data_IF_446976172598
#
_entry.id   IF_446976172598
#
_cell.length_a   1.000
_cell.length_b   1.000
_cell.length_c   1.000
_cell.angle_alpha   90.00
_cell.angle_beta   90.00
_cell.angle_gamma   90.00
#
_symmetry.space_group_name_H-M   'P 1'
#
loop_
_entity.id
_entity.type
_entity.pdbx_description
1 polymer ?
#
# COMPACT_ATOMS: atom_id res chain seq x y z
N UNK A 1 -5.33 1.48 5.49
CA UNK A 1 -4.33 2.44 6.43
C UNK A 1 -3.85 1.78 7.11
N UNK A 2 -2.33 1.99 7.39
CA UNK A 2 -1.35 1.00 8.36
C UNK A 2 -1.30 1.78 9.97
N UNK A 3 -1.36 3.24 9.73
CA UNK A 3 -1.40 3.74 10.78
C UNK A 3 -2.83 2.97 12.03
N UNK A 4 -2.58 3.11 13.06
CA UNK A 4 -3.47 2.24 14.02
C UNK A 4 -3.15 3.96 15.58
N UNK A 5 -2.48 5.08 15.20
CA UNK A 5 -2.70 6.68 16.27
C UNK A 5 -4.38 6.51 16.49
N UNK A 6 -4.59 6.31 17.87
CA UNK A 6 -6.30 6.38 18.23
C UNK A 6 -6.49 8.14 17.49
N UNK A 7 -5.93 8.62 17.76
CA UNK A 7 -6.34 10.16 17.34
C UNK A 7 -6.45 10.41 16.03
N UNK A 8 -6.19 9.22 15.01
CA UNK A 8 -6.48 9.51 13.36
C UNK A 8 -5.12 9.90 12.50
N UNK A 9 -5.24 9.79 11.85
CA UNK A 9 -4.31 10.67 10.59
C UNK A 9 -4.74 11.95 10.60
N UNK A 10 -3.94 13.10 10.39
CA UNK A 10 -3.82 13.89 9.69
C UNK A 10 -3.48 14.23 8.20
N UNK A 11 -4.27 15.02 7.76
CA UNK A 11 -4.43 15.44 6.92
C UNK A 11 -4.37 17.05 6.58
N UNK A 12 -3.42 17.25 5.85
CA UNK A 12 -2.79 18.27 5.54
C UNK A 12 -2.63 19.47 4.32
N UNK A 13 -3.08 21.07 4.39
CA UNK A 13 -2.81 21.49 3.64
C UNK A 13 -2.13 21.71 2.47
N UNK A 14 -0.86 21.06 3.17
CA UNK A 14 0.36 21.40 1.92
C UNK A 14 1.04 20.07 2.03
N UNK A 15 1.94 19.24 1.23
CA UNK A 15 2.70 17.78 1.41
C UNK A 15 3.64 18.40 1.85
N UNK A 16 4.16 18.59 3.36
CA UNK A 16 4.93 17.92 4.06
C UNK A 16 4.89 18.64 5.28
N UNK A 17 5.47 18.34 6.55
CA UNK A 17 5.38 18.09 7.65
C UNK A 17 4.99 19.53 8.70
N UNK A 18 4.90 20.55 8.17
CA UNK A 18 4.89 21.73 8.67
C UNK A 18 3.66 22.46 8.05
N UNK A 19 2.98 21.85 7.28
CA UNK A 19 1.39 21.73 6.49
C UNK A 19 0.04 22.18 7.45
N UNK A 20 -0.41 23.03 7.54
CA UNK A 20 -1.52 23.24 8.67
C UNK A 20 -2.67 22.35 8.53
N UNK A 21 -2.84 21.74 9.65
CA UNK A 21 -3.75 20.39 9.74
C UNK A 21 -5.23 21.03 9.10
N UNK A 22 -5.74 20.34 8.20
CA UNK A 22 -7.01 20.40 7.63
C UNK A 22 -8.15 19.83 7.92
N UNK A 23 -7.72 18.60 8.41
CA UNK A 23 -9.02 17.50 8.88
C UNK A 23 -8.11 16.41 9.41
N UNK A 24 -9.10 15.66 10.24
CA UNK A 24 -7.95 14.14 10.53
C UNK A 24 -8.99 13.18 10.28
N UNK A 25 -8.35 11.97 9.55
CA UNK A 25 -9.14 11.08 9.26
C UNK A 25 -9.23 9.73 10.29
N UNK A 26 -10.26 10.08 11.42
CA UNK A 26 -10.17 8.92 12.27
C UNK A 26 -11.22 7.47 12.33
N UNK A 27 -10.00 6.69 13.00
CA UNK A 27 -10.74 5.34 12.89
C UNK A 27 -11.88 5.71 13.72
N UNK A 28 -13.24 4.60 13.87
CA UNK A 28 -14.53 4.58 14.23
C UNK A 28 -14.14 3.50 15.23
N UNK A 29 -13.47 1.93 14.76
CA UNK A 29 -12.89 0.86 16.07
C UNK A 29 -11.68 0.86 15.82
N UNK A 30 -11.27 0.10 16.56
CA UNK A 30 -10.17 -0.32 16.67
C UNK A 30 -9.04 -1.09 15.58
N UNK A 31 -10.24 -1.90 14.94
CA UNK A 31 -10.30 -2.63 13.73
C UNK A 31 -10.39 -2.08 12.52
N UNK A 32 -11.00 -0.86 12.74
CA UNK A 32 -12.30 -0.04 11.54
C UNK A 32 -11.03 0.21 10.14
N UNK A 33 -11.39 0.40 9.27
CA UNK A 33 -10.66 0.23 7.91
C UNK A 33 -11.22 1.35 6.88
N UNK A 34 -10.49 2.13 6.64
CA UNK A 34 -10.55 3.46 5.55
C UNK A 34 -9.61 3.77 4.30
N UNK A 35 -10.63 3.63 3.24
CA UNK A 35 -9.75 3.60 2.25
C UNK A 35 -9.96 4.94 1.77
N UNK A 36 -9.23 5.30 1.00
CA UNK A 36 -9.22 6.67 0.50
C UNK A 36 -8.99 6.89 -1.18
N UNK A 37 -9.49 8.35 -1.53
CA UNK A 37 -8.79 7.88 -3.07
C UNK A 37 -7.98 9.12 -3.10
N UNK A 38 -6.88 8.77 -3.87
CA UNK A 38 -5.77 9.43 -4.05
C UNK A 38 -5.58 10.41 -5.32
N UNK A 39 -5.42 11.34 -5.34
CA UNK A 39 -6.02 12.39 -7.05
C UNK A 39 -4.45 12.99 -7.04
N UNK A 40 -3.23 12.45 -6.41
CA UNK A 40 -1.95 13.93 -6.56
C UNK A 40 -0.87 12.96 -5.35
N UNK A 41 0.44 13.06 -5.75
CA UNK A 41 1.45 12.80 -5.42
C UNK A 41 2.58 13.68 -5.67
N UNK A 42 3.04 13.95 -4.36
CA UNK A 42 4.13 15.14 -3.99
C UNK A 42 5.18 14.67 -3.03
N UNK A 43 6.53 14.20 -3.02
CA UNK A 43 7.63 14.22 -2.08
C UNK A 43 7.13 13.15 -1.10
N UNK A 44 6.29 12.11 -1.63
CA UNK A 44 5.70 11.25 -0.62
C UNK A 44 4.44 11.73 0.02
N UNK A 45 4.10 12.60 -0.29
CA UNK A 45 2.64 12.52 0.37
C UNK A 45 1.67 12.31 -0.73
N UNK A 46 0.26 12.24 -0.34
CA UNK A 46 -0.84 11.98 -1.66
C UNK A 46 -1.84 12.62 -0.62
N UNK A 47 -2.51 13.83 -1.93
CA UNK A 47 -3.74 14.38 -1.98
C UNK A 47 -4.44 13.19 -1.93
N UNK A 48 -5.44 13.31 -0.81
CA UNK A 48 -6.79 12.51 -1.08
C UNK A 48 -7.86 13.18 -1.64
N UNK A 49 -8.72 13.02 -2.06
CA UNK A 49 -9.93 13.39 -2.51
C UNK A 49 -11.15 13.13 -2.19
N UNK A 50 -10.94 12.27 -1.04
CA UNK A 50 -12.17 11.69 -0.78
C UNK A 50 -11.80 9.92 -0.20
N UNK A 51 -12.73 10.09 0.99
CA UNK A 51 -12.49 8.74 1.75
C UNK A 51 -14.06 8.15 2.32
N UNK A 52 -13.28 6.86 2.36
CA UNK A 52 -14.70 5.76 2.70
C UNK A 52 -14.38 4.83 3.87
N UNK A 53 -15.17 4.60 4.59
CA UNK A 53 -15.36 4.03 6.28
C UNK A 53 -15.92 2.59 5.37
N UNK A 54 -15.29 1.16 5.60
CA UNK A 54 -15.71 -0.37 5.77
C UNK A 54 -17.16 0.02 6.60
N UNK A 55 -18.31 -0.13 5.89
CA UNK A 55 -19.28 -0.60 7.00
C UNK A 55 -20.74 0.82 6.30
N UNK A 56 -21.77 0.74 7.67
CA UNK A 56 -22.84 1.39 7.21
C UNK A 56 -22.75 2.72 6.66
N UNK A 57 -22.66 3.68 5.80
CA UNK A 57 -22.95 4.84 5.35
C UNK A 57 -21.91 6.04 5.90
N UNK A 58 -20.63 5.77 5.92
CA UNK A 58 -19.98 7.34 6.21
C UNK A 58 -18.40 7.39 5.10
N UNK A 59 -18.84 7.79 3.33
CA UNK A 59 -18.08 8.61 3.10
C UNK A 59 -18.21 9.90 2.69
N UNK A 60 -16.95 10.43 3.07
CA UNK A 60 -16.92 11.70 2.79
C UNK A 60 -16.04 12.61 1.95
N UNK A 61 -15.82 13.79 1.72
CA UNK A 61 -15.16 14.55 0.87
C UNK A 61 -13.84 15.22 1.71
N UNK A 62 -12.64 15.01 2.05
CA UNK A 62 -11.92 15.41 2.48
C UNK A 62 -10.52 15.90 1.83
N UNK A 63 -10.20 16.97 1.35
CA UNK A 63 -9.48 17.21 0.67
C UNK A 63 -7.94 17.54 1.23
N UNK A 64 -7.12 17.13 1.01
CA UNK A 64 -5.83 17.26 1.66
C UNK A 64 -4.59 16.71 1.32
N UNK A 65 -3.58 16.72 2.18
CA UNK A 65 -1.99 15.60 1.89
C UNK A 65 -2.01 14.85 3.30
N UNK A 66 -1.90 13.49 2.88
CA UNK A 66 -1.51 12.29 3.86
C UNK A 66 0.21 11.51 3.61
N UNK A 67 0.99 11.56 4.46
CA UNK A 67 2.20 11.10 4.67
C UNK A 67 2.00 9.64 3.95
N UNK A 68 2.52 9.13 3.11
CA UNK A 68 2.77 7.74 2.12
C UNK A 68 3.15 6.43 3.10
N UNK A 69 4.01 7.03 4.21
CA UNK A 69 3.88 6.16 5.72
C UNK A 69 2.46 5.85 6.57
N UNK A 70 1.99 6.73 6.14
CA UNK A 70 0.66 6.37 6.88
C UNK A 70 -1.00 5.39 5.99
N UNK A 71 -0.45 5.88 4.74
CA UNK A 71 -0.84 4.64 4.01
C UNK A 71 -0.49 3.87 3.73
N UNK A 72 -1.67 2.41 2.91
CA UNK A 72 -1.34 1.04 3.19
C UNK A 72 -2.45 0.84 1.77
N UNK A 73 -1.74 -0.01 1.14
CA UNK A 73 -2.57 -0.78 -0.20
C UNK A 73 -2.13 -2.46 0.27
N UNK A 74 -3.16 -3.63 -0.75
CA UNK A 74 -3.53 -4.13 -0.82
C UNK A 74 -2.44 -4.73 -1.98
N UNK A 75 -1.68 -6.14 -2.23
CA UNK A 75 -1.58 -6.52 -3.54
C UNK A 75 -1.93 -7.79 -3.99
N UNK A 76 -2.81 -7.79 -4.97
CA UNK A 76 -3.23 -8.78 -5.91
C UNK A 76 -2.46 -9.76 -6.51
N UNK A 77 -1.30 -10.37 -5.55
CA UNK A 77 -0.75 -11.47 -6.21
C UNK A 77 -1.28 -12.71 -6.78
N UNK A 78 -2.50 -12.97 -6.83
CA UNK A 78 -2.66 -14.19 -6.43
C UNK A 78 -3.61 -13.72 -7.90
N UNK A 79 -3.59 -12.81 -8.79
CA UNK A 79 -4.30 -12.32 -10.09
C UNK A 79 -3.24 -12.11 -11.39
N UNK A 80 -1.45 -12.70 -10.56
CA UNK A 80 -0.17 -12.86 -11.37
C UNK A 80 -0.45 -14.17 -11.99
N UNK A 81 0.73 -13.87 -12.92
CA UNK A 81 1.17 -15.41 -13.19
C UNK A 81 1.52 -16.40 -12.39
N UNK A 82 1.09 -17.46 -12.00
CA UNK A 82 1.57 -18.27 -11.37
C UNK A 82 1.41 -18.07 -9.91
N UNK A 83 0.05 -17.20 -9.28
CA UNK A 83 0.04 -16.29 -8.01
C UNK A 83 1.58 -15.70 -7.57
N UNK A 84 2.34 -14.71 -8.43
CA UNK A 84 3.21 -14.09 -8.37
C UNK A 84 3.22 -12.74 -8.71
N UNK A 85 3.89 -11.88 -7.64
CA UNK A 85 4.19 -10.54 -8.62
C UNK A 85 5.16 -9.99 -8.63
N UNK A 86 6.30 -9.35 -9.93
CA UNK A 86 7.35 -8.63 -9.84
C UNK A 86 7.33 -6.84 -9.02
N UNK A 87 8.49 -7.33 -8.07
CA UNK A 87 9.07 -6.27 -7.89
C UNK A 87 9.87 -5.49 -8.37
N UNK A 88 10.18 -4.41 -8.81
CA UNK A 88 10.93 -3.81 -10.39
C UNK A 88 11.52 -2.73 -9.58
N UNK A 89 13.26 -2.38 -10.11
CA UNK A 89 13.79 -1.50 -9.57
C UNK A 89 12.89 -0.03 -10.57
N UNK A 90 12.79 -0.04 -11.56
CA UNK A 90 11.90 0.84 -12.27
C UNK A 90 10.97 1.08 -12.15
N UNK A 91 10.08 2.17 -12.66
CA UNK A 91 8.38 1.62 -13.14
C UNK A 91 8.16 1.56 -14.91
N UNK A 92 8.59 0.13 -15.45
CA UNK A 92 8.50 -0.23 -16.59
C UNK A 92 8.43 -1.45 -16.63
N UNK A 93 7.62 -2.21 -17.51
CA UNK A 93 7.89 -3.68 -17.41
C UNK A 93 9.15 -4.70 -18.24
N UNK A 94 10.00 -3.60 -18.58
CA UNK A 94 11.44 -4.05 -18.81
C UNK A 94 12.48 -3.51 -17.92
N UNK A 95 12.15 -3.35 -17.04
CA UNK A 95 13.03 -2.92 -15.92
C UNK A 95 13.52 -4.57 -15.18
N UNK A 96 14.78 -4.07 -14.90
CA UNK A 96 15.20 -5.57 -14.00
C UNK A 96 14.37 -6.01 -12.63
N UNK A 97 13.79 -6.60 -12.41
CA UNK A 97 13.17 -7.63 -11.35
C UNK A 97 14.22 -7.82 -10.39
N UNK A 98 13.74 -7.54 -8.99
CA UNK A 98 14.53 -7.22 -8.25
C UNK A 98 14.29 -8.45 -7.03
N UNK A 99 12.82 -8.65 -7.48
CA UNK A 99 12.35 -10.01 -6.42
C UNK A 99 10.98 -10.50 -6.95
N UNK A 100 10.60 -11.39 -6.88
CA UNK A 100 9.25 -12.25 -6.88
C UNK A 100 8.54 -11.98 -5.65
N UNK A 101 7.40 -11.18 -5.55
CA UNK A 101 6.65 -12.07 -4.60
C UNK A 101 5.60 -13.03 -4.70
N UNK A 102 5.39 -13.87 -4.15
CA UNK A 102 5.08 -15.73 -4.13
C UNK A 102 3.98 -16.02 -3.38
N UNK A 103 2.81 -16.21 -3.65
CA UNK A 103 1.73 -17.01 -2.68
C UNK A 103 2.13 -18.54 -2.85
N UNK A 104 2.60 -19.35 -1.21
CA UNK A 104 2.40 -20.49 -1.24
C UNK A 104 1.09 -21.13 -0.13
N UNK A 105 0.11 -21.85 -1.07
CA UNK A 105 -0.86 -22.61 -0.56
C UNK A 105 0.02 -23.44 0.74
N UNK A 106 0.93 -23.84 1.00
CA UNK A 106 1.64 -24.72 1.75
C UNK A 106 1.01 -26.21 1.44
N UNK A 107 1.26 -27.14 2.21
CA UNK A 107 0.75 -28.16 1.97
C UNK A 107 -0.61 -28.66 2.64
N UNK A 108 -1.52 -29.05 2.32
CA UNK A 108 -2.93 -29.19 3.19
C UNK A 108 -3.37 -27.86 3.98
N UNK A 109 -2.83 -26.69 3.40
CA UNK A 109 -2.94 -25.03 4.36
C UNK A 109 -1.95 -24.94 5.51
N UNK A 110 -1.29 -26.12 5.16
CA UNK A 110 -0.05 -25.68 6.74
C UNK A 110 0.74 -24.55 5.97
N UNK A 111 1.85 -24.15 6.27
CA UNK A 111 2.77 -23.20 5.90
C UNK A 111 1.76 -22.14 4.88
N UNK A 112 0.88 -22.24 4.64
CA UNK A 112 0.11 -21.04 3.48
C UNK A 112 0.99 -19.43 3.98
N UNK A 113 1.25 -18.98 2.73
CA UNK A 113 1.88 -17.34 3.57
C UNK A 113 2.72 -17.10 1.90
N UNK A 114 2.37 -15.53 2.16
CA UNK A 114 3.86 -14.76 0.89
C UNK A 114 5.11 -14.82 1.41
N UNK A 115 6.09 -14.98 0.35
CA UNK A 115 7.23 -14.85 0.13
C UNK A 115 7.46 -13.88 -0.63
N UNK A 116 8.94 -13.33 -0.13
CA UNK A 116 10.12 -12.86 -1.44
C UNK A 116 11.09 -13.79 -2.05
N UNK A 117 11.08 -13.98 -2.87
CA UNK A 117 12.21 -14.86 -3.98
C UNK A 117 12.73 -13.94 -4.61
N UNK A 118 13.69 -13.79 -3.64
CA UNK A 118 15.20 -12.99 -4.42
C UNK A 118 16.48 -13.71 -5.62
N UNK A 119 16.85 -12.89 -6.12
CA UNK A 119 17.91 -13.49 -7.31
C UNK A 119 19.07 -14.36 -6.55
N UNK A 120 19.40 -15.73 -7.09
CA UNK A 120 20.00 -16.28 -6.66
C UNK A 120 19.11 -17.44 -5.62
N UNK A 121 18.03 -17.70 -5.92
CA UNK A 121 16.99 -18.89 -5.04
C UNK A 121 16.79 -18.53 -3.52
N UNK A 122 17.58 -17.43 -3.17
CA UNK A 122 16.97 -17.48 -1.83
C UNK A 122 15.38 -16.93 -1.21
N UNK A 123 15.01 -17.13 -0.67
CA UNK A 123 13.49 -17.28 -0.23
C UNK A 123 13.42 -16.90 0.88
N UNK A 124 12.51 -15.66 1.23
CA UNK A 124 12.33 -15.34 2.38
C UNK A 124 10.80 -15.19 2.66
N UNK A 125 10.43 -15.56 4.02
CA UNK A 125 8.66 -15.44 4.33
C UNK A 125 8.34 -14.20 4.70
N UNK A 126 7.51 -13.43 4.11
CA UNK A 126 6.71 -12.20 4.16
C UNK A 126 5.78 -12.41 5.91
N UNK A 127 6.34 -12.15 6.98
CA UNK A 127 5.30 -12.59 8.20
C UNK A 127 4.38 -11.56 8.14
N UNK A 128 3.31 -11.91 8.10
CA UNK A 128 1.92 -11.14 8.40
C UNK A 128 1.71 -10.46 9.79
N UNK A 129 2.31 -11.33 10.63
CA UNK A 129 1.52 -11.22 11.86
C UNK A 129 2.96 -10.64 13.00
N UNK A 130 4.23 -10.60 12.41
CA UNK A 130 5.02 -9.81 13.28
C UNK A 130 5.12 -8.55 12.40
N UNK A 131 4.38 -7.88 11.16
CA UNK A 131 3.98 -6.70 10.73
C UNK A 131 2.98 -6.19 11.24
N UNK A 132 1.88 -6.48 12.15
CA UNK A 132 0.94 -5.98 13.04
C UNK A 132 -0.05 -5.14 12.76
N UNK A 133 -0.29 -5.58 11.01
CA UNK A 133 -1.12 -4.88 9.62
C UNK A 133 0.26 -4.13 8.40
N UNK A 134 1.28 -4.41 8.49
CA UNK A 134 2.65 -4.35 7.89
C UNK A 134 2.82 -5.17 6.58
N UNK A 135 1.83 -6.31 6.19
CA UNK A 135 1.69 -7.14 5.22
C UNK A 135 0.94 -6.25 4.33
N UNK A 136 0.54 -5.14 4.63
CA UNK A 136 0.28 -3.93 3.65
C UNK A 136 1.28 -2.84 3.51
N UNK A 137 1.72 -3.48 2.49
CA UNK A 137 3.06 -2.41 1.32
C UNK A 137 2.73 -0.87 2.00
N UNK A 138 3.67 -0.31 2.73
CA UNK A 138 3.44 1.04 2.15
C UNK A 138 3.79 2.12 1.32
N UNK A 139 2.76 2.93 0.89
CA UNK A 139 3.07 4.18 -0.52
C UNK A 139 4.37 4.62 -0.56
N UNK A 140 5.34 4.86 -1.84
CA UNK A 140 6.45 5.28 -1.39
C UNK A 140 6.33 6.47 -2.58
N UNK A 141 5.45 6.33 -3.85
CA UNK A 141 5.33 7.18 -4.85
C UNK A 141 4.65 6.36 -6.12
N UNK A 142 4.67 7.08 -7.33
CA UNK A 142 3.66 6.63 -8.21
C UNK A 142 4.57 7.34 -9.47
N UNK A 143 4.24 6.44 -10.51
CA UNK A 143 4.89 6.88 -11.87
C UNK A 143 4.50 6.24 -13.03
N UNK A 144 3.94 6.42 -14.24
CA UNK A 144 3.99 6.12 -15.25
C UNK A 144 3.13 4.58 -15.06
N UNK A 145 2.01 4.58 -14.30
CA UNK A 145 1.07 3.56 -14.34
C UNK A 145 1.59 2.49 -13.22
N UNK A 146 2.34 2.79 -12.50
CA UNK A 146 3.15 2.20 -11.38
C UNK A 146 3.60 2.46 -10.27
N UNK A 147 3.36 1.66 -9.16
CA UNK A 147 2.99 2.31 -7.69
C UNK A 147 4.87 1.65 -6.70
N UNK A 148 5.33 2.86 -6.11
CA UNK A 148 6.57 2.45 -5.77
C UNK A 148 6.04 2.12 -4.35
N UNK A 149 6.50 0.73 -3.57
CA UNK A 149 6.47 0.04 -2.48
C UNK A 149 7.48 0.04 -1.68
N UNK A 150 7.28 -0.19 -0.11
CA UNK A 150 8.14 -0.99 0.73
C UNK A 150 7.19 -1.93 1.39
N UNK A 151 7.55 -3.05 1.34
CA UNK A 151 7.10 -4.23 1.70
C UNK A 151 7.78 -4.83 2.92
N UNK A 152 7.30 -5.01 4.53
CA UNK A 152 7.95 -5.74 5.28
C UNK A 152 9.12 -4.95 6.23
N UNK A 153 8.67 -3.48 5.75
CA UNK A 153 9.78 -2.34 6.21
C UNK A 153 11.20 -2.42 5.55
N UNK A 154 11.26 -3.62 4.72
CA UNK A 154 12.64 -4.04 3.77
C UNK A 154 13.02 -3.60 2.58
N UNK A 155 11.83 -4.29 1.97
CA UNK A 155 11.96 -4.31 0.57
C UNK A 155 11.18 -3.17 -0.26
N UNK A 156 11.91 -2.30 -1.53
CA UNK A 156 11.16 -1.71 -2.08
C UNK A 156 11.32 -1.68 -3.38
N UNK A 157 10.47 -1.02 -3.93
CA UNK A 157 10.40 -1.15 -5.97
C UNK A 157 9.18 -0.61 -6.23
N UNK A 158 9.07 -1.04 -7.69
CA UNK A 158 7.31 -0.55 -8.12
C UNK A 158 7.01 -1.54 -8.60
N UNK A 159 5.50 -1.82 -8.47
CA UNK A 159 4.47 -2.85 -8.48
C UNK A 159 3.48 -2.11 -9.98
N UNK A 160 3.36 -2.64 -10.92
CA UNK A 160 1.92 -2.01 -11.40
C UNK A 160 0.50 -2.05 -10.82
N UNK A 161 0.11 -0.96 -10.92
CA UNK A 161 -0.95 -0.14 -10.01
C UNK A 161 -1.87 -0.85 -9.78
N UNK A 162 -2.41 -1.70 -11.32
CA UNK A 162 -3.86 -2.65 -11.42
C UNK A 162 -3.12 -4.04 -10.28
N UNK A 163 -2.31 -4.33 -9.86
CA UNK A 163 -1.85 -4.98 -8.84
C UNK A 163 -1.99 -4.70 -7.48
N UNK A 164 -2.82 -3.60 -7.39
CA UNK A 164 -3.03 -3.63 -5.99
C UNK A 164 -5.34 -4.12 -5.42
N UNK A 165 -4.86 -4.23 -4.36
CA UNK A 165 -6.55 -4.88 -3.51
C UNK A 165 -6.56 -3.50 -2.89
N UNK A 166 -7.92 -2.98 -3.65
CA UNK A 166 -8.68 -2.52 -2.82
C UNK A 166 -7.92 -0.13 -2.83
N UNK A 167 -8.65 0.48 -3.89
CA UNK A 167 -10.00 0.61 -4.11
C UNK A 167 -9.48 1.45 -5.74
N UNK A 168 -10.75 1.41 -6.64
CA UNK A 168 -10.51 1.95 -7.37
C UNK A 168 -10.02 3.34 -8.17
N UNK A 169 -9.39 3.80 -7.56
CA UNK A 169 -8.81 5.31 -7.65
C UNK A 169 -7.58 5.55 -7.60
N UNK A 170 -6.42 4.40 -7.50
CA UNK A 170 -5.00 5.13 -7.87
C UNK A 170 -4.90 5.10 -9.55
N UNK A 171 -6.00 6.51 -9.93
CA UNK A 171 -5.32 6.91 -11.27
C UNK A 171 -4.44 8.01 -10.77
N UNK A 172 -3.17 7.16 -10.70
CA UNK A 172 -1.76 7.47 -10.70
C UNK A 172 -1.62 7.76 -11.99
N UNK A 173 -1.25 9.27 -12.79
CA UNK A 173 -1.53 9.99 -13.78
C UNK A 173 -0.22 8.96 -14.90
#
# INVERSE_FOLDING_TARGET
MVDRDPSGINVRAAPNAQGRVVGVLKFRTRDGEIAVNIDAEANGWFRIKSFEHFGPDISGKLGGWVHGSRLGTGLKIMDGPKASERLLEEPSERSKTLLLFTWDPGADGKGAGLWAELPGGKRERIDYEKTKGAATPTLLGCANGYVKIRMNGKYEGWVPAARLCGSPVTTCP
#
